data_IF_722210672019
#
_entry.id   IF_722210672019
#
_cell.length_a   1.000
_cell.length_b   1.000
_cell.length_c   1.000
_cell.angle_alpha   90.00
_cell.angle_beta   90.00
_cell.angle_gamma   90.00
#
_symmetry.space_group_name_H-M   'P 1'
#
loop_
_entity.id
_entity.type
_entity.pdbx_description
1 polymer ?
#
# COMPACT_ATOMS: atom_id res chain seq x y z
N UNK A 1 10.88 -12.32 11.82
CA UNK A 1 11.01 -10.70 11.86
C UNK A 1 10.20 -10.68 10.32
N UNK A 2 9.91 -11.58 9.59
CA UNK A 2 9.30 -11.24 8.13
C UNK A 2 8.07 -11.16 7.93
N UNK A 3 7.55 -12.17 9.02
CA UNK A 3 6.05 -11.81 8.84
C UNK A 3 4.85 -10.36 9.30
N UNK A 4 6.02 -9.90 10.49
CA UNK A 4 5.23 -9.05 10.65
C UNK A 4 5.12 -7.74 9.90
N UNK A 5 6.24 -7.65 8.90
CA UNK A 5 6.12 -7.16 7.51
C UNK A 5 5.44 -6.93 7.13
N UNK A 6 4.79 -8.27 6.42
CA UNK A 6 4.15 -8.55 5.46
C UNK A 6 3.30 -8.42 5.92
N UNK A 7 2.06 -8.87 7.33
CA UNK A 7 1.39 -7.76 7.81
C UNK A 7 0.86 -6.55 7.32
N UNK A 8 1.93 -5.94 8.14
CA UNK A 8 2.14 -4.09 7.47
C UNK A 8 1.93 -3.88 6.47
N UNK A 9 2.55 -4.46 5.23
CA UNK A 9 1.89 -3.94 3.54
C UNK A 9 0.67 -4.61 3.65
N UNK A 10 0.04 -5.22 4.10
CA UNK A 10 -1.26 -5.99 3.63
C UNK A 10 -2.26 -5.02 4.38
N UNK A 11 -2.08 -4.68 5.98
CA UNK A 11 -2.39 -3.52 6.06
C UNK A 11 -2.72 -2.26 5.70
N UNK A 12 -1.59 -1.80 4.77
CA UNK A 12 -1.34 -0.71 4.52
C UNK A 12 -2.31 -0.69 3.74
N UNK A 13 -1.82 -1.76 2.39
CA UNK A 13 -2.97 -1.54 1.18
C UNK A 13 -4.53 -1.24 1.60
N UNK A 14 -4.97 -2.18 2.46
CA UNK A 14 -6.08 -2.25 3.41
C UNK A 14 -6.92 -0.75 3.16
N UNK A 15 -5.98 -0.21 4.72
CA UNK A 15 -6.28 1.18 4.61
C UNK A 15 -6.27 2.39 3.71
N UNK A 16 -5.25 1.99 2.38
CA UNK A 16 -5.17 2.84 1.77
C UNK A 16 -6.20 2.73 0.61
N UNK A 17 -6.82 1.65 0.61
CA UNK A 17 -8.21 1.45 -0.36
C UNK A 17 -9.18 1.71 0.25
N UNK A 18 -9.15 1.93 1.68
CA UNK A 18 -10.12 2.55 2.21
C UNK A 18 -10.46 3.82 1.62
N UNK A 19 -9.21 4.56 1.62
CA UNK A 19 -9.31 6.06 1.96
C UNK A 19 -9.65 6.41 0.72
N UNK A 20 -8.87 5.65 -0.59
CA UNK A 20 -8.81 6.09 -1.74
C UNK A 20 -10.47 6.10 -2.33
N UNK A 21 -11.43 4.98 -1.86
CA UNK A 21 -13.02 5.17 -1.28
C UNK A 21 -13.43 5.86 -0.95
N UNK A 22 -13.12 6.40 0.45
CA UNK A 22 -13.71 7.54 1.31
C UNK A 22 -13.52 8.76 0.38
N UNK A 23 -12.29 9.23 0.08
CA UNK A 23 -12.35 10.49 -1.26
C UNK A 23 -12.91 10.30 -1.67
N UNK A 24 -13.40 9.42 -2.64
CA UNK A 24 -14.13 9.30 -3.56
C UNK A 24 -15.53 9.83 -3.54
N UNK A 25 -16.27 9.14 -2.35
CA UNK A 25 -17.11 9.64 -1.60
C UNK A 25 -17.43 10.51 -1.31
N UNK A 26 -16.36 11.48 -0.22
CA UNK A 26 -16.42 12.62 -0.50
C UNK A 26 -16.20 13.60 -1.43
N UNK A 27 -15.70 13.48 -2.22
CA UNK A 27 -16.05 14.24 -4.14
C UNK A 27 -17.13 14.23 -4.09
N UNK A 28 -18.11 13.25 -3.78
CA UNK A 28 -19.80 13.07 -4.50
C UNK A 28 -19.38 12.14 -5.89
N UNK A 29 -18.52 11.67 -6.04
CA UNK A 29 -17.88 10.82 -7.38
C UNK A 29 -18.80 9.23 -6.82
N UNK A 30 -19.70 8.81 -7.48
CA UNK A 30 -20.24 7.98 -7.33
C UNK A 30 -19.75 6.39 -7.42
N UNK A 31 -19.55 5.30 -6.01
CA UNK A 31 -19.15 4.27 -6.06
C UNK A 31 -19.62 3.40 -6.97
N UNK A 32 -19.22 3.21 -8.28
CA UNK A 32 -19.49 2.92 -9.55
C UNK A 32 -18.46 0.93 -9.26
N UNK A 33 -18.59 0.11 -10.18
CA UNK A 33 -17.97 -0.59 -10.43
C UNK A 33 -16.64 -0.45 -11.05
N UNK A 34 -16.31 0.44 -11.53
CA UNK A 34 -15.46 1.06 -12.24
C UNK A 34 -14.47 1.81 -11.24
N UNK A 35 -14.94 2.57 -10.09
CA UNK A 35 -14.35 3.69 -9.50
C UNK A 35 -13.64 2.59 -8.67
N UNK A 36 -14.96 1.92 -8.45
CA UNK A 36 -13.84 0.59 -7.30
C UNK A 36 -12.83 -0.38 -7.68
N UNK A 37 -12.85 -0.43 -9.28
CA UNK A 37 -11.57 -1.03 -9.79
C UNK A 37 -10.41 -0.20 -9.78
N UNK A 38 -10.64 1.01 -10.38
CA UNK A 38 -9.69 1.79 -10.27
C UNK A 38 -8.88 2.17 -8.83
N UNK A 39 -9.69 2.30 -7.68
CA UNK A 39 -9.02 2.69 -6.33
C UNK A 39 -8.36 1.29 -6.35
N UNK A 40 -9.19 0.12 -6.59
CA UNK A 40 -7.85 -1.23 -6.04
C UNK A 40 -6.94 -1.43 -6.96
N UNK A 41 -6.87 -1.13 -8.01
CA UNK A 41 -5.86 -0.76 -8.80
C UNK A 41 -4.53 0.20 -8.16
N UNK A 42 -5.36 1.06 -7.97
CA UNK A 42 -3.96 1.87 -7.48
C UNK A 42 -3.61 1.70 -6.15
N UNK A 43 -4.51 0.85 -5.11
CA UNK A 43 -4.02 0.47 -3.65
C UNK A 43 -2.91 -0.62 -4.35
N UNK A 44 -3.15 -1.42 -5.20
CA UNK A 44 -2.48 -2.31 -5.38
C UNK A 44 -0.92 -1.85 -5.60
N UNK A 45 -1.22 -1.10 -7.27
CA UNK A 45 0.42 -0.57 -7.29
C UNK A 45 0.95 0.14 -5.50
N UNK A 46 0.06 1.14 -5.49
CA UNK A 46 0.87 2.10 -4.24
C UNK A 46 1.57 0.73 -3.20
N UNK A 47 0.65 -0.04 -3.00
CA UNK A 47 1.04 -1.44 -1.87
C UNK A 47 2.28 -2.11 -2.35
N UNK A 48 2.62 -2.23 -3.71
CA UNK A 48 3.68 -3.25 -3.90
C UNK A 48 4.65 -2.02 -4.31
N UNK A 49 4.50 -0.85 -4.27
CA UNK A 49 5.53 0.17 -4.37
C UNK A 49 6.40 0.46 -3.60
N UNK A 50 5.46 0.72 -1.89
CA UNK A 50 5.63 0.48 -0.75
C UNK A 50 6.48 -0.65 -0.02
N UNK A 51 6.20 -1.85 -0.39
CA UNK A 51 6.66 -2.97 -0.37
C UNK A 51 8.24 -3.24 -0.78
N UNK A 52 8.52 -2.99 -1.83
CA UNK A 52 9.45 -2.76 -2.38
C UNK A 52 10.28 -1.23 -1.90
N UNK A 53 9.88 -0.27 -1.58
CA UNK A 53 11.01 0.95 -0.85
C UNK A 53 11.40 0.23 0.46
N UNK A 54 10.32 -0.77 0.90
CA UNK A 54 10.61 -0.83 2.49
C UNK A 54 11.72 -2.06 2.33
N UNK A 55 11.28 -3.21 1.60
CA UNK A 55 12.79 -4.09 0.93
C UNK A 55 13.69 -3.21 0.75
N UNK A 56 14.08 -2.65 -0.05
CA UNK A 56 15.22 -1.72 -0.73
C UNK A 56 15.65 -0.95 0.72
N UNK A 57 15.38 -0.15 1.97
CA UNK A 57 15.75 0.34 2.87
C UNK A 57 16.01 -0.81 4.11
N UNK A 58 15.38 -2.27 4.04
CA UNK A 58 15.90 -2.91 4.71
C UNK A 58 17.39 -3.43 4.42
N UNK A 59 17.37 -3.79 3.11
CA UNK A 59 18.21 -4.18 2.83
C UNK A 59 19.60 -3.47 2.87
N UNK A 60 19.43 -2.18 2.76
CA UNK A 60 20.35 -0.69 2.54
C UNK A 60 20.88 -1.39 4.46
N UNK A 61 20.05 -1.51 5.21
CA UNK A 61 20.39 -0.90 6.75
C UNK A 61 21.17 -2.13 6.99
N UNK A 62 21.52 -3.22 6.84
CA UNK A 62 21.53 -4.67 7.22
C UNK A 62 22.87 -4.87 6.42
N UNK A 63 23.49 -4.03 5.13
CA UNK A 63 25.03 -3.61 4.90
C UNK A 63 25.57 -2.55 5.70
N UNK A 64 24.84 -1.74 6.04
CA UNK A 64 25.50 -0.79 7.33
C UNK A 64 26.22 -1.29 8.93
N UNK A 65 25.63 -2.53 9.25
CA UNK A 65 25.47 -3.48 10.03
C UNK A 65 26.54 -3.85 10.48
N UNK A 66 27.39 -4.35 8.64
CA UNK A 66 28.49 -5.32 8.81
C UNK A 66 30.03 -4.54 8.94
N UNK A 67 29.98 -2.99 9.07
CA UNK A 67 31.29 -2.10 9.22
C UNK A 67 31.35 -1.23 10.46
#
# INVERSE_FOLDING_TARGET
>A
MGVKFWQQILVFGAVFLLLLIGMEWLRGVPLTGEVLLSAAGSALVATLVYGVIGYWLEKRRKRGDDT
#
